data_IF_428566194476
#
_entry.id   IF_428566194476
#
_cell.length_a   1.000
_cell.length_b   1.000
_cell.length_c   1.000
_cell.angle_alpha   90.00
_cell.angle_beta   90.00
_cell.angle_gamma   90.00
#
_symmetry.space_group_name_H-M   'P 1'
#
loop_
_entity.id
_entity.type
_entity.pdbx_description
1 polymer ?
#
# COMPACT_ATOMS: atom_id res chain seq x y z
N UNK A 1 13.59 -22.02 11.25
CA UNK A 1 15.24 -21.87 11.29
C UNK A 1 14.02 -20.65 12.60
N UNK A 2 15.58 -21.53 13.72
CA UNK A 2 15.33 -21.12 15.51
C UNK A 2 15.65 -19.54 15.15
N UNK A 3 14.78 -18.47 15.92
CA UNK A 3 15.55 -16.93 15.88
C UNK A 3 16.58 -17.30 17.39
N UNK A 4 16.62 -18.02 17.60
CA UNK A 4 17.84 -17.87 18.75
C UNK A 4 19.05 -17.63 18.82
N UNK A 5 19.55 -17.67 17.21
CA UNK A 5 21.22 -17.71 16.85
C UNK A 5 21.64 -16.60 16.14
N UNK A 6 20.63 -15.30 16.36
CA UNK A 6 21.52 -14.63 15.31
C UNK A 6 21.09 -12.70 16.63
N UNK A 7 21.93 -12.43 16.94
CA UNK A 7 22.50 -11.33 17.84
C UNK A 7 22.13 -10.14 16.73
N UNK A 8 20.83 -9.97 15.57
CA UNK A 8 21.38 -8.99 14.80
C UNK A 8 20.13 -8.07 15.24
N UNK A 9 20.28 -6.85 16.04
CA UNK A 9 19.52 -5.95 16.04
C UNK A 9 18.74 -5.64 14.90
N UNK A 10 17.35 -5.64 14.97
CA UNK A 10 16.54 -4.67 13.36
C UNK A 10 15.80 -3.57 14.01
N UNK A 11 16.41 -2.29 13.38
CA UNK A 11 16.18 -0.85 13.36
C UNK A 11 14.60 -1.09 13.63
N UNK A 12 13.88 -1.84 12.47
CA UNK A 12 12.17 -1.74 12.34
C UNK A 12 11.42 -0.60 11.63
N UNK A 13 12.71 0.22 10.75
CA UNK A 13 12.24 1.03 10.22
C UNK A 13 12.06 0.49 8.64
N UNK A 14 10.75 0.77 7.83
CA UNK A 14 10.49 0.50 6.74
C UNK A 14 11.19 0.92 5.50
N UNK A 15 11.75 1.43 5.60
CA UNK A 15 12.57 2.55 4.89
C UNK A 15 14.43 1.31 4.79
N UNK A 16 14.24 0.72 6.09
CA UNK A 16 15.91 0.01 6.24
C UNK A 16 15.57 -1.46 5.16
N UNK A 17 16.64 -1.31 4.29
CA UNK A 17 16.55 -2.07 3.45
C UNK A 17 16.66 -3.83 4.02
N UNK A 18 17.54 -4.23 5.22
CA UNK A 18 17.52 -5.37 5.93
C UNK A 18 16.05 -5.80 6.22
N UNK A 19 15.58 -4.48 7.02
CA UNK A 19 14.36 -4.80 8.21
C UNK A 19 12.92 -5.02 6.84
N UNK A 20 12.78 -4.49 5.41
CA UNK A 20 12.28 -4.42 4.92
C UNK A 20 12.26 -5.95 4.11
N UNK A 21 13.39 -6.39 3.77
CA UNK A 21 13.61 -7.50 3.39
C UNK A 21 13.31 -8.79 4.61
N UNK A 22 13.56 -8.47 5.63
CA UNK A 22 12.94 -9.41 6.49
C UNK A 22 11.73 -9.61 6.60
N UNK A 23 10.94 -8.34 7.13
CA UNK A 23 9.66 -8.11 6.98
C UNK A 23 8.60 -8.57 5.57
N UNK A 24 9.17 -8.71 4.58
CA UNK A 24 8.62 -9.20 3.39
C UNK A 24 8.43 -10.33 3.08
N UNK A 25 9.99 -11.35 3.50
CA UNK A 25 9.81 -12.92 3.71
C UNK A 25 8.68 -13.37 4.77
N UNK A 26 8.52 -12.61 5.90
CA UNK A 26 7.62 -13.23 7.22
C UNK A 26 5.86 -13.04 6.24
N UNK A 27 6.35 -11.60 5.77
CA UNK A 27 5.04 -11.73 5.29
C UNK A 27 4.62 -12.37 4.58
N UNK A 28 5.03 -12.59 3.53
CA UNK A 28 5.03 -13.56 1.89
C UNK A 28 4.19 -14.98 2.74
N UNK A 29 5.25 -15.64 3.88
CA UNK A 29 5.20 -16.59 4.07
C UNK A 29 3.72 -16.52 4.91
N UNK A 30 3.64 -15.47 5.64
CA UNK A 30 1.81 -15.50 6.01
C UNK A 30 0.72 -15.42 5.45
N UNK A 31 1.22 -14.78 4.56
CA UNK A 31 0.11 -14.79 3.28
C UNK A 31 -0.44 -15.83 2.17
N UNK A 32 0.73 -16.31 2.09
CA UNK A 32 0.93 -18.22 1.16
C UNK A 32 0.38 -18.87 2.18
N UNK A 33 0.82 -18.98 3.84
CA UNK A 33 0.52 -20.61 4.33
C UNK A 33 -0.13 -20.59 5.18
N UNK A 34 -1.09 -19.07 5.47
CA UNK A 34 -2.14 -19.12 6.68
C UNK A 34 -3.28 -18.33 6.12
N UNK A 35 -2.93 -17.34 5.48
CA UNK A 35 -4.02 -16.02 5.64
C UNK A 35 -4.90 -16.56 4.39
N UNK A 36 -4.19 -16.53 3.27
CA UNK A 36 -4.80 -16.91 2.07
C UNK A 36 -4.75 -18.55 1.21
N UNK A 37 -4.02 -19.50 2.39
CA UNK A 37 -4.40 -21.10 2.34
C UNK A 37 -5.49 -21.33 1.49
N UNK A 38 -5.40 -21.87 0.49
CA UNK A 38 -6.09 -23.17 -0.42
C UNK A 38 -6.88 -22.02 -1.03
N UNK A 39 -6.63 -20.57 -1.30
CA UNK A 39 -7.18 -19.86 -2.15
C UNK A 39 -6.62 -20.19 -3.31
N UNK A 40 -7.94 -19.95 -4.89
CA UNK A 40 -7.26 -20.17 -5.97
C UNK A 40 -7.78 -18.85 -7.04
N UNK A 41 -6.42 -18.64 -7.73
CA UNK A 41 -6.30 -17.41 -8.72
C UNK A 41 -8.06 -16.32 -9.13
N UNK A 42 -9.09 -17.66 -9.72
CA UNK A 42 -10.73 -16.81 -9.89
C UNK A 42 -11.01 -16.11 -8.51
N UNK A 43 -10.39 -16.84 -7.21
CA UNK A 43 -11.48 -15.96 -6.57
C UNK A 43 -10.21 -14.37 -5.36
N UNK A 44 -9.68 -14.61 -6.44
CA UNK A 44 -8.38 -13.55 -5.73
C UNK A 44 -8.08 -12.05 -6.67
N UNK A 45 -7.87 -11.27 -5.92
CA UNK A 45 -7.57 -9.58 -6.70
C UNK A 45 -6.63 -9.13 -6.11
N UNK A 46 -6.43 -7.59 -6.29
CA UNK A 46 -5.36 -7.00 -6.02
C UNK A 46 -5.88 -5.47 -6.09
N UNK A 47 -6.45 -5.21 -4.73
CA UNK A 47 -6.53 -4.06 -4.71
C UNK A 47 -6.13 -2.60 -4.90
N UNK A 48 -5.56 -1.39 -5.66
CA UNK A 48 -5.34 -0.62 -5.18
C UNK A 48 -6.29 0.81 -4.89
N UNK A 49 -6.06 1.52 -3.49
CA UNK A 49 -7.09 2.19 -3.54
C UNK A 49 -6.67 3.42 -3.05
N UNK A 50 -6.70 4.78 -3.81
CA UNK A 50 -6.22 5.93 -3.52
C UNK A 50 -7.13 6.68 -2.44
N UNK A 51 -6.03 7.62 -1.52
CA UNK A 51 -6.64 8.89 -0.36
C UNK A 51 -6.64 9.78 -1.09
N UNK A 52 -7.34 10.74 -0.08
CA UNK A 52 -6.36 12.46 -0.62
C UNK A 52 -5.14 12.38 -0.20
N UNK A 53 -4.52 13.02 -1.35
CA UNK A 53 -3.36 13.92 -1.06
C UNK A 53 -3.30 14.88 0.39
N UNK A 54 -2.30 14.97 0.90
CA UNK A 54 -2.48 16.43 1.58
C UNK A 54 -0.89 16.91 2.10
N UNK A 55 -0.89 18.43 2.28
CA UNK A 55 0.62 19.01 2.73
C UNK A 55 1.09 18.49 4.14
N UNK A 56 -0.01 18.28 5.20
CA UNK A 56 0.54 17.96 6.24
C UNK A 56 0.18 16.15 6.57
N UNK A 57 1.25 15.95 7.23
CA UNK A 57 1.28 14.20 7.65
C UNK A 57 0.81 14.17 8.98
N UNK A 58 0.33 15.16 9.27
CA UNK A 58 -0.48 14.54 10.84
C UNK A 58 -1.99 14.27 10.32
N UNK A 59 -2.57 14.59 9.18
CA UNK A 59 -3.62 14.09 8.87
C UNK A 59 -3.77 12.63 7.88
N UNK A 60 -2.62 12.33 7.93
CA UNK A 60 -2.19 10.77 7.06
C UNK A 60 -2.87 9.70 8.30
N UNK A 61 -2.39 9.80 9.61
CA UNK A 61 -3.22 8.44 9.88
C UNK A 61 -4.56 8.67 10.80
N UNK A 62 -5.36 9.57 10.51
CA UNK A 62 -7.04 9.90 10.80
C UNK A 62 -7.31 9.77 8.99
N UNK A 63 -6.67 9.64 8.16
CA UNK A 63 -7.12 9.67 6.81
C UNK A 63 -7.51 7.78 6.72
N UNK A 64 -6.14 7.38 7.08
CA UNK A 64 -5.63 6.22 6.81
C UNK A 64 -6.95 5.63 7.63
N UNK A 65 -7.21 5.55 9.04
CA UNK A 65 -7.79 5.07 9.75
C UNK A 65 -9.29 5.30 9.65
N UNK A 66 -9.91 6.44 8.85
CA UNK A 66 -11.08 6.60 8.41
C UNK A 66 -11.36 5.55 7.49
N UNK A 67 -10.58 4.81 6.42
CA UNK A 67 -10.90 4.39 5.14
C UNK A 67 -10.80 2.71 5.50
N UNK A 68 -9.64 2.47 6.07
CA UNK A 68 -10.04 1.26 7.00
C UNK A 68 -11.09 0.77 7.54
N UNK A 69 -11.35 1.64 8.55
CA UNK A 69 -12.66 1.67 9.16
C UNK A 69 -14.36 1.41 8.13
N UNK A 70 -14.08 2.01 7.14
CA UNK A 70 -14.97 2.19 5.92
C UNK A 70 -14.89 0.87 5.52
N UNK A 71 -13.60 0.45 4.97
CA UNK A 71 -14.02 -1.19 4.46
C UNK A 71 -14.08 -2.38 5.46
N UNK A 72 -13.65 -2.05 6.81
CA UNK A 72 -14.06 -3.04 7.90
C UNK A 72 -15.49 -2.58 8.01
N UNK A 73 -16.26 -1.88 8.03
CA UNK A 73 -17.72 -1.68 8.00
C UNK A 73 -18.55 -2.25 7.23
N UNK A 74 -17.80 -2.11 5.47
CA UNK A 74 -18.53 -2.55 4.02
C UNK A 74 -18.66 -3.79 4.22
N UNK A 75 -17.22 -4.73 4.25
CA UNK A 75 -17.34 -6.17 4.57
C UNK A 75 -18.29 -6.68 5.97
N UNK A 76 -18.25 -6.07 7.23
CA UNK A 76 -19.29 -6.72 7.96
C UNK A 76 -20.30 -6.11 7.95
N UNK A 77 -20.92 -4.90 6.83
CA UNK A 77 -22.42 -4.83 6.74
C UNK A 77 -23.05 -5.40 6.16
N UNK A 78 -22.04 -6.29 4.74
CA UNK A 78 -22.44 -7.00 3.89
C UNK A 78 -22.89 -8.52 4.25
N UNK A 79 -21.53 -9.19 5.19
CA UNK A 79 -21.90 -10.18 6.02
C UNK A 79 -22.74 -10.21 6.83
N UNK A 80 -24.11 -9.31 6.68
CA UNK A 80 -25.29 -9.26 7.44
C UNK A 80 -26.22 -9.72 6.74
N UNK A 81 -25.90 -9.45 5.71
CA UNK A 81 -27.46 -9.40 4.23
C UNK A 81 -26.66 -10.29 3.57
N UNK A 82 -25.37 -10.82 3.17
CA UNK A 82 -25.17 -11.72 1.94
C UNK A 82 -24.33 -12.69 2.30
N UNK A 83 -24.39 -14.08 2.31
CA UNK A 83 -23.48 -14.86 3.37
C UNK A 83 -21.84 -14.94 2.17
N UNK A 84 -22.34 -14.43 0.77
CA UNK A 84 -21.21 -14.78 0.03
C UNK A 84 -19.87 -13.70 0.69
N UNK A 85 -20.20 -12.84 1.12
CA UNK A 85 -19.23 -12.19 2.21
C UNK A 85 -18.30 -13.06 3.55
N UNK A 86 -19.10 -14.02 3.49
CA UNK A 86 -18.64 -14.74 4.72
C UNK A 86 -16.91 -14.99 4.86
N UNK A 87 -16.35 -15.18 3.71
CA UNK A 87 -15.38 -15.73 3.21
C UNK A 87 -14.65 -14.43 2.52
N UNK A 88 -14.63 -13.43 2.76
CA UNK A 88 -14.44 -11.96 1.98
C UNK A 88 -13.16 -11.54 3.24
N UNK A 89 -11.86 -11.78 2.58
CA UNK A 89 -10.77 -11.49 3.38
C UNK A 89 -10.00 -10.54 2.44
N UNK A 90 -9.08 -9.21 3.20
CA UNK A 90 -7.73 -9.06 2.92
C UNK A 90 -6.39 -8.81 3.68
N UNK A 91 -5.58 -8.29 3.17
CA UNK A 91 -4.40 -8.20 3.63
C UNK A 91 -3.72 -7.11 3.06
N UNK A 92 -3.62 -5.79 3.45
CA UNK A 92 -3.52 -4.57 2.77
C UNK A 92 -2.05 -3.78 3.62
N UNK A 93 -0.86 -3.24 2.67
CA UNK A 93 -0.13 -2.23 2.75
C UNK A 93 -0.60 -1.10 2.53
N UNK A 94 -0.19 -0.18 3.42
CA UNK A 94 -0.09 1.52 2.45
C UNK A 94 1.30 1.58 2.55
N UNK A 95 1.28 2.45 1.37
CA UNK A 95 2.48 3.00 0.82
C UNK A 95 2.14 4.09 0.62
N UNK A 96 3.40 5.47 1.05
CA UNK A 96 3.34 6.81 0.62
C UNK A 96 3.99 7.31 -0.50
N UNK A 97 3.06 8.21 -1.40
CA UNK A 97 3.82 8.68 -2.30
C UNK A 97 4.34 9.73 -1.95
N UNK A 98 5.48 10.40 -2.13
CA UNK A 98 5.87 11.65 -1.76
C UNK A 98 5.71 12.41 -3.55
N UNK A 99 5.33 13.63 -3.27
CA UNK A 99 5.24 14.70 -4.57
C UNK A 99 5.34 15.81 -4.30
N UNK A 100 5.37 16.59 -5.40
CA UNK A 100 5.65 17.98 -5.07
C UNK A 100 4.19 18.99 -5.66
N UNK A 101 4.35 19.88 -5.80
CA UNK A 101 3.23 20.28 -6.93
C UNK A 101 3.40 20.45 -7.74
N UNK A 102 4.63 20.03 -8.75
CA UNK A 102 4.94 20.16 -9.68
C UNK A 102 4.68 19.30 -10.80
N UNK A 103 5.01 18.25 -10.19
CA UNK A 103 4.72 16.35 -10.30
C UNK A 103 3.34 16.03 -10.73
N UNK A 104 2.32 17.17 -10.49
CA UNK A 104 0.67 17.17 -10.73
C UNK A 104 0.61 17.68 -12.34
N UNK A 105 1.45 18.36 -12.89
CA UNK A 105 1.41 18.60 -14.68
C UNK A 105 2.04 17.61 -15.46
N UNK A 106 3.02 16.68 -14.33
CA UNK A 106 3.97 15.47 -14.87
C UNK A 106 3.08 14.15 -14.95
N UNK A 107 1.59 14.12 -14.57
CA UNK A 107 1.10 13.00 -14.18
C UNK A 107 0.24 12.85 -15.53
N UNK A 108 0.21 11.12 -15.87
CA UNK A 108 -0.37 10.44 -17.28
C UNK A 108 -2.15 11.05 -16.70
N UNK A 109 -2.74 10.74 -17.79
CA UNK A 109 -3.98 11.08 -17.95
C UNK A 109 -5.09 10.48 -16.19
N UNK A 110 -5.24 9.68 -15.90
CA UNK A 110 -5.88 8.64 -15.08
C UNK A 110 -5.59 9.03 -14.01
N UNK A 111 -4.06 9.58 -13.34
CA UNK A 111 -3.34 9.96 -12.29
C UNK A 111 -3.98 11.23 -12.06
N UNK A 112 -3.79 11.89 -12.74
CA UNK A 112 -4.20 13.74 -12.86
C UNK A 112 -6.30 13.11 -12.62
N UNK A 113 -6.68 12.62 -13.74
CA UNK A 113 -8.05 12.83 -12.92
C UNK A 113 -8.65 12.19 -11.70
N UNK A 114 -7.74 11.00 -10.86
CA UNK A 114 -7.83 10.85 -9.38
C UNK A 114 -7.50 11.84 -8.49
N UNK A 115 -6.01 12.68 -8.75
CA UNK A 115 -5.58 13.72 -8.29
C UNK A 115 -6.92 14.96 -8.09
N UNK A 116 -7.23 15.20 -9.13
CA UNK A 116 -8.19 16.04 -8.95
C UNK A 116 -9.45 15.96 -8.28
N UNK A 117 -10.21 14.37 -8.52
CA UNK A 117 -11.65 14.04 -7.84
C UNK A 117 -10.75 13.15 -6.31
N UNK A 118 -9.95 13.61 -6.01
CA UNK A 118 -9.51 13.66 -4.41
C UNK A 118 -9.03 14.27 -3.69
N UNK A 119 -9.08 15.51 -4.43
CA UNK A 119 -9.08 17.28 -4.23
C UNK A 119 -7.16 17.54 -4.15
N UNK A 120 -6.87 17.04 -4.71
CA UNK A 120 -5.43 17.93 -5.04
C UNK A 120 -5.37 19.53 -4.42
N UNK A 121 -4.57 19.53 -3.51
CA UNK A 121 -3.75 20.57 -2.88
C UNK A 121 -3.86 21.70 -3.88
N UNK A 122 -4.85 22.85 -3.88
CA UNK A 122 -4.19 23.78 -5.13
C UNK A 122 -3.52 24.86 -4.77
N UNK A 123 -3.21 25.23 -2.97
CA UNK A 123 -2.58 25.92 -2.39
C UNK A 123 -1.57 25.60 -2.06
N UNK A 124 -1.34 24.21 -2.40
CA UNK A 124 0.26 24.09 -2.20
C UNK A 124 1.59 25.01 -2.11
N UNK A 125 2.09 25.57 -1.55
CA UNK A 125 3.38 26.39 -2.06
C UNK A 125 4.23 25.96 -3.02
N UNK A 126 4.24 26.29 -3.86
CA UNK A 126 4.59 25.47 -5.48
C UNK A 126 6.02 25.45 -5.02
N UNK A 127 7.25 25.85 -4.40
CA UNK A 127 8.57 25.90 -4.07
C UNK A 127 8.81 24.99 -2.75
N UNK A 128 7.82 24.90 -1.74
CA UNK A 128 8.19 24.30 -0.62
C UNK A 128 7.65 22.78 -0.17
N UNK A 129 6.45 22.81 -0.33
CA UNK A 129 5.41 22.45 -0.09
C UNK A 129 5.64 20.44 -0.81
N UNK A 130 5.86 19.49 0.36
CA UNK A 130 5.52 18.20 -0.02
C UNK A 130 4.43 17.91 -0.27
N UNK A 131 3.66 17.39 -0.98
CA UNK A 131 2.25 16.31 -1.19
C UNK A 131 2.84 15.31 -0.58
N UNK A 132 2.02 14.19 0.18
CA UNK A 132 1.90 13.47 0.43
C UNK A 132 0.73 12.80 0.44
N UNK A 133 0.54 11.49 -0.79
CA UNK A 133 -0.09 10.73 -1.07
C UNK A 133 -0.35 9.36 -0.74
N UNK A 134 -1.12 9.34 0.50
CA UNK A 134 -1.10 7.63 1.33
C UNK A 134 -1.56 6.69 -0.08
N UNK A 135 -1.89 5.52 -0.06
CA UNK A 135 -2.57 4.67 -0.96
C UNK A 135 -2.64 3.43 -0.59
N UNK A 136 -3.58 2.22 -0.56
CA UNK A 136 -3.88 1.30 0.03
C UNK A 136 -3.66 -0.13 -0.94
N UNK A 137 -2.76 -0.62 -1.14
CA UNK A 137 -2.75 -1.31 -2.06
C UNK A 137 -3.05 -3.02 -1.29
N UNK A 138 -3.80 -3.99 -1.47
CA UNK A 138 -4.17 -4.78 -1.05
C UNK A 138 -4.61 -6.89 -2.01
N UNK A 139 -4.34 -7.32 -1.31
CA UNK A 139 -4.57 -8.68 -1.51
C UNK A 139 -6.05 -8.96 -1.07
N UNK A 140 -6.91 -9.34 -1.73
CA UNK A 140 -8.24 -9.49 -1.20
C UNK A 140 -8.71 -11.08 -2.11
N UNK A 141 -9.65 -11.52 -0.66
CA UNK A 141 -9.97 -13.28 -1.55
C UNK A 141 -11.90 -12.92 -1.54
N UNK A 142 -11.92 -12.43 -2.28
CA UNK A 142 -13.32 -11.92 -2.80
C UNK A 142 -14.21 -13.42 -1.84
N UNK A 143 -14.24 -14.60 -2.11
CA UNK A 143 -14.87 -15.77 -1.81
C UNK A 143 -15.95 -16.28 -3.53
N UNK A 144 -17.26 -15.83 -2.93
CA UNK A 144 -17.82 -16.16 -4.04
C UNK A 144 -18.19 -14.38 -4.91
N UNK A 145 -18.10 -13.44 -4.49
CA UNK A 145 -18.03 -12.12 -4.48
C UNK A 145 -17.61 -12.01 -5.85
N UNK A 146 -18.48 -11.45 -6.93
CA UNK A 146 -17.07 -11.08 -8.25
C UNK A 146 -16.54 -9.83 -7.59
N UNK A 147 -15.55 -9.54 -9.25
CA UNK A 147 -14.46 -8.53 -8.95
C UNK A 147 -15.49 -6.89 -8.90
N UNK A 148 -16.54 -7.38 -9.73
CA UNK A 148 -17.32 -5.79 -9.97
C UNK A 148 -18.31 -5.52 -8.94
N UNK A 149 -18.75 -6.87 -8.19
CA UNK A 149 -19.79 -6.50 -6.91
C UNK A 149 -18.89 -5.65 -6.13
N UNK A 150 -17.47 -6.20 -5.87
CA UNK A 150 -16.80 -5.76 -4.70
C UNK A 150 -16.12 -4.68 -5.10
N UNK A 151 -15.76 -3.73 -6.50
CA UNK A 151 -15.36 -2.66 -6.62
C UNK A 151 -16.69 -1.50 -6.65
N UNK A 152 -17.86 -1.65 -6.77
CA UNK A 152 -19.26 -0.78 -6.76
C UNK A 152 -19.05 -1.18 -5.72
N UNK A 153 -19.26 -1.79 -4.24
CA UNK A 153 -19.70 -1.36 -3.50
C UNK A 153 -18.38 -1.14 -2.58
N UNK A 154 -17.20 -0.72 -3.10
CA UNK A 154 -15.84 0.00 -2.24
C UNK A 154 -16.40 1.80 -2.43
N UNK A 155 -17.17 1.94 -3.63
CA UNK A 155 -17.32 3.52 -4.52
C UNK A 155 -18.43 3.52 -4.12
N UNK A 156 -19.42 2.74 -4.12
CA UNK A 156 -20.93 3.39 -3.29
C UNK A 156 -20.88 3.60 -1.73
N UNK A 157 -19.27 3.12 -0.98
CA UNK A 157 -18.91 3.60 0.32
C UNK A 157 -18.15 4.43 0.66
N UNK A 158 -18.14 5.65 -0.22
CA UNK A 158 -17.26 7.12 -0.32
C UNK A 158 -15.88 6.91 -0.72
N UNK A 159 -15.55 5.82 -1.77
CA UNK A 159 -14.31 5.82 -2.63
C UNK A 159 -14.71 5.83 -4.18
N UNK A 160 -15.85 6.98 -4.41
CA UNK A 160 -16.37 7.27 -5.46
C UNK A 160 -15.62 7.91 -6.82
N UNK A 161 -14.59 8.76 -6.12
CA UNK A 161 -13.84 9.24 -7.48
C UNK A 161 -13.60 8.91 -8.38
N UNK A 162 -13.07 9.09 -9.30
CA UNK A 162 -12.37 8.72 -10.80
C UNK A 162 -11.21 7.77 -10.64
N UNK A 163 -10.87 6.42 -11.10
CA UNK A 163 -9.83 5.91 -10.71
C UNK A 163 -9.12 5.85 -9.25
N UNK A 164 -10.02 6.09 -7.98
CA UNK A 164 -9.94 5.90 -6.89
C UNK A 164 -9.80 4.04 -6.81
N UNK A 165 -10.60 3.55 -6.76
CA UNK A 165 -10.57 2.25 -7.15
C UNK A 165 -9.96 1.37 -8.21
N UNK A 166 -9.06 0.38 -8.24
CA UNK A 166 -8.45 -0.19 -9.35
C UNK A 166 -8.79 -1.47 -8.34
N UNK A 167 -8.98 -2.43 -9.20
CA UNK A 167 -9.39 -4.13 -8.56
C UNK A 167 -9.04 -5.05 -9.70
N UNK A 168 -7.91 -5.51 -9.61
CA UNK A 168 -7.66 -6.04 -10.67
C UNK A 168 -7.45 -7.93 -9.97
N UNK A 169 -7.83 -8.71 -11.27
CA UNK A 169 -7.68 -9.94 -10.52
C UNK A 169 -6.19 -10.59 -10.85
N UNK A 170 -6.06 -11.69 -9.93
CA UNK A 170 -4.44 -12.88 -10.03
C UNK A 170 -4.09 -13.28 -11.65
N UNK A 171 -3.28 -12.91 -12.19
CA UNK A 171 -2.88 -14.00 -13.21
C UNK A 171 -3.09 -15.12 -13.23
N UNK A 172 -3.75 -15.59 -13.90
CA UNK A 172 -4.39 -17.14 -14.12
C UNK A 172 -3.39 -17.70 -14.33
N UNK A 173 -2.08 -17.38 -15.08
CA UNK A 173 -0.81 -18.49 -15.98
C UNK A 173 0.23 -18.66 -14.72
N UNK A 174 -0.27 -17.92 -13.36
CA UNK A 174 0.84 -18.22 -12.26
C UNK A 174 0.03 -18.48 -11.46
N UNK A 175 0.88 -19.45 -10.73
CA UNK A 175 0.58 -20.24 -9.33
C UNK A 175 -0.06 -19.22 -8.29
N UNK A 176 -0.88 -19.65 -7.44
CA UNK A 176 -1.79 -17.98 -6.77
C UNK A 176 -0.43 -18.10 -5.87
N UNK A 177 0.29 -18.64 -4.68
CA UNK A 177 1.58 -18.74 -4.28
C UNK A 177 2.78 -17.27 -5.05
N UNK A 178 2.72 -17.58 -6.42
CA UNK A 178 3.65 -16.80 -7.40
C UNK A 178 3.13 -15.36 -6.86
N UNK A 179 1.39 -15.36 -7.44
CA UNK A 179 1.08 -13.96 -7.54
C UNK A 179 1.02 -13.85 -6.14
N UNK A 180 0.52 -14.05 -5.16
CA UNK A 180 0.53 -13.82 -3.78
C UNK A 180 2.24 -13.31 -3.04
N UNK A 181 2.98 -14.07 -3.72
CA UNK A 181 4.67 -13.05 -3.51
C UNK A 181 4.72 -12.29 -3.79
N UNK A 182 4.64 -12.25 -5.59
CA UNK A 182 5.01 -11.08 -6.45
C UNK A 182 4.15 -10.04 -5.59
N UNK A 183 2.94 -9.75 -5.25
CA UNK A 183 2.15 -8.62 -5.01
C UNK A 183 2.62 -8.26 -3.49
N UNK A 184 3.18 -9.26 -2.49
CA UNK A 184 3.14 -8.88 -1.41
C UNK A 184 4.68 -8.04 -1.20
N UNK A 185 5.36 -8.63 -2.44
CA UNK A 185 6.61 -7.74 -2.86
C UNK A 185 6.58 -6.29 -3.50
N UNK A 186 5.52 -6.03 -4.45
CA UNK A 186 5.60 -5.22 -4.83
C UNK A 186 4.22 -3.88 -3.34
N UNK A 187 3.63 -4.39 -2.71
CA UNK A 187 3.06 -3.83 -1.96
C UNK A 187 3.82 -3.45 -0.70
N UNK A 188 5.43 -3.96 -0.51
CA UNK A 188 6.18 -3.86 0.50
C UNK A 188 7.43 -3.29 -0.18
N UNK A 189 7.02 -2.46 -1.06
CA UNK A 189 8.14 -1.20 -1.52
C UNK A 189 8.57 -0.15 -1.26
N UNK A 190 9.25 -0.16 -0.30
CA UNK A 190 9.34 1.28 0.46
C UNK A 190 10.53 2.23 -0.39
N UNK A 191 10.38 3.14 -0.94
CA UNK A 191 11.05 3.80 -1.55
C UNK A 191 11.14 5.64 -1.30
N UNK A 192 12.21 6.28 -0.99
CA UNK A 192 12.44 7.59 -1.09
C UNK A 192 13.55 8.27 -1.85
N UNK A 193 13.26 7.03 -3.43
CA UNK A 193 14.40 7.97 -4.19
C UNK A 193 13.66 8.39 -5.14
N UNK A 194 14.00 9.76 -5.31
CA UNK A 194 12.99 10.78 -6.78
C UNK A 194 13.27 10.27 -7.78
N UNK A 195 14.16 9.99 -8.49
CA UNK A 195 14.60 9.31 -9.69
C UNK A 195 14.09 8.14 -10.07
N UNK A 196 12.98 7.57 -9.31
CA UNK A 196 13.08 6.03 -9.22
C UNK A 196 12.33 6.00 -10.62
N UNK A 197 11.58 7.13 -10.54
CA UNK A 197 10.32 6.86 -12.43
C UNK A 197 11.08 7.46 -13.29
N UNK A 198 12.12 7.69 -12.92
CA UNK A 198 12.87 8.54 -14.68
C UNK A 198 14.02 7.13 -14.87
N UNK A 199 13.95 6.75 -16.78
CA UNK A 199 14.83 5.76 -16.86
C UNK A 199 16.31 5.97 -16.43
N UNK A 200 16.75 7.33 -16.55
CA UNK A 200 17.86 7.78 -16.82
C UNK A 200 18.69 7.76 -15.03
N UNK A 201 19.31 6.38 -14.76
CA UNK A 201 19.90 6.43 -13.68
C UNK A 201 21.00 7.32 -14.51
N UNK A 202 21.73 8.52 -13.39
CA UNK A 202 22.56 9.36 -13.78
C UNK A 202 24.16 8.47 -13.22
N UNK A 203 24.88 8.61 -14.07
CA UNK A 203 26.29 7.94 -13.30
C UNK A 203 27.24 9.65 -13.26
N UNK A 204 27.67 9.40 -12.29
CA UNK A 204 28.82 10.28 -11.53
C UNK A 204 30.21 9.83 -11.57
N UNK A 205 31.09 10.21 -12.13
CA UNK A 205 32.68 9.60 -11.62
C UNK A 205 33.44 10.65 -10.28
N UNK A 206 33.60 10.02 -9.51
CA UNK A 206 34.00 10.56 -8.97
C UNK A 206 36.01 10.61 -8.28
N UNK A 207 36.56 10.67 -9.88
CA UNK A 207 37.81 10.17 -9.52
C UNK A 207 38.61 9.13 -9.98
N UNK A 208 37.42 7.87 -9.54
CA UNK A 208 38.14 6.17 -8.88
C UNK A 208 37.43 5.69 -10.07
N UNK A 209 35.39 5.72 -9.67
CA UNK A 209 34.83 4.75 -10.55
C UNK A 209 33.51 5.46 -10.62
N UNK A 210 32.66 4.92 -11.54
CA UNK A 210 31.52 5.24 -11.96
C UNK A 210 30.56 4.87 -11.01
N UNK A 211 29.97 5.62 -9.91
CA UNK A 211 28.78 5.25 -9.18
C UNK A 211 27.52 6.13 -9.91
N UNK A 212 26.58 5.07 -9.63
CA UNK A 212 25.05 5.17 -10.09
C UNK A 212 24.57 6.70 -9.33
N UNK A 213 24.27 7.77 -9.43
CA UNK A 213 23.94 8.77 -8.72
C UNK A 213 22.74 8.70 -8.31
N UNK A 214 21.67 8.40 -7.26
CA UNK A 214 20.58 8.13 -6.69
C UNK A 214 20.06 9.83 -6.67
N UNK A 215 19.34 10.30 -6.95
CA UNK A 215 18.33 11.14 -6.36
C UNK A 215 17.57 10.97 -5.22
N UNK A 216 17.51 11.26 -4.51
CA UNK A 216 16.53 11.36 -2.98
C UNK A 216 15.71 12.35 -2.75
N UNK A 217 15.14 11.78 -2.16
CA UNK A 217 14.18 12.85 -1.54
C UNK A 217 14.82 13.99 -0.40
N UNK A 218 14.07 15.21 -0.63
CA UNK A 218 14.88 16.10 0.43
C UNK A 218 14.80 15.72 2.11
N UNK A 219 16.28 15.99 2.30
CA UNK A 219 16.35 15.54 3.48
C UNK A 219 15.02 16.04 4.85
N UNK A 220 14.64 17.03 4.39
CA UNK A 220 13.53 17.41 5.08
C UNK A 220 12.24 16.43 5.47
N UNK A 221 11.75 15.78 4.02
CA UNK A 221 10.99 15.04 3.75
C UNK A 221 11.05 13.72 4.07
N UNK A 222 12.34 13.55 3.63
CA UNK A 222 13.25 12.04 4.56
C UNK A 222 12.85 12.57 6.19
N UNK A 223 13.22 13.07 6.78
CA UNK A 223 12.84 13.42 8.33
C UNK A 223 11.65 13.36 8.72
N UNK A 224 10.68 13.75 8.28
CA UNK A 224 9.36 14.07 8.71
C UNK A 224 8.49 12.48 8.44
N UNK A 225 9.13 12.59 7.37
CA UNK A 225 8.31 10.80 6.55
C UNK A 225 9.11 9.57 7.60
N UNK A 226 10.05 9.14 8.05
CA UNK A 226 10.79 8.81 9.37
C UNK A 226 10.40 8.75 10.48
N UNK A 227 10.23 10.62 10.91
CA UNK A 227 9.58 10.68 11.94
C UNK A 227 8.13 10.05 12.36
N UNK A 228 7.74 10.51 11.87
CA UNK A 228 5.99 9.63 11.43
C UNK A 228 5.96 8.51 11.53
N UNK A 229 6.69 7.89 10.63
CA UNK A 229 6.87 6.03 10.56
C UNK A 229 6.81 5.53 12.01
N UNK A 230 7.38 6.39 12.93
CA UNK A 230 8.11 5.79 14.37
C UNK A 230 7.43 5.88 14.79
N UNK A 231 6.06 7.16 15.40
CA UNK A 231 5.51 8.21 16.42
C UNK A 231 4.65 6.98 16.81
N UNK A 232 3.85 6.00 16.60
CA UNK A 232 2.65 5.34 17.28
C UNK A 232 2.78 4.09 17.49
N UNK A 233 3.20 3.31 16.37
CA UNK A 233 3.38 1.92 16.46
C UNK A 233 4.71 1.41 15.60
N UNK A 234 5.53 0.76 16.05
CA UNK A 234 6.57 0.61 15.41
C UNK A 234 6.94 0.22 13.58
N UNK A 235 7.12 1.30 13.01
CA UNK A 235 7.47 0.68 11.34
C UNK A 235 6.42 0.34 10.63
N UNK A 236 6.58 -1.06 10.51
CA UNK A 236 5.74 -1.64 9.61
C UNK A 236 4.10 -2.33 9.98
N UNK A 237 3.58 -2.35 11.20
CA UNK A 237 2.65 -2.23 11.86
C UNK A 237 1.99 -1.02 11.15
N UNK A 238 2.19 -0.06 11.62
CA UNK A 238 1.52 1.44 10.97
C UNK A 238 0.88 1.20 9.49
N UNK A 239 2.09 0.45 9.07
CA UNK A 239 1.69 0.45 7.43
C UNK A 239 0.95 -1.17 7.00
N UNK A 240 0.28 -1.85 7.68
CA UNK A 240 -0.36 -2.51 7.87
C UNK A 240 -1.94 -2.63 8.01
N UNK A 241 -2.96 -3.31 7.16
CA UNK A 241 -4.77 -3.19 7.46
C UNK A 241 -4.83 -4.82 7.16
N UNK A 242 -5.88 -5.42 7.75
CA UNK A 242 -6.38 -6.28 7.31
C UNK A 242 -7.70 -6.79 8.00
N UNK A 243 -8.74 -7.92 7.34
CA UNK A 243 -9.41 -8.09 7.46
C UNK A 243 -9.98 -9.53 7.33
N UNK A 244 -10.30 -10.33 8.51
CA UNK A 244 -9.93 -11.75 8.00
C UNK A 244 -11.30 -11.93 8.17
N UNK A 245 -11.62 -13.68 7.85
CA UNK A 245 -13.06 -13.88 7.42
C UNK A 245 -13.69 -14.02 8.75
N UNK A 246 -15.31 -14.01 7.97
CA UNK A 246 -16.00 -13.92 9.57
C UNK A 246 -15.55 -15.42 10.39
N UNK A 247 -15.63 -14.97 11.86
CA UNK A 247 -15.54 -16.06 12.48
C UNK A 247 -17.00 -16.53 12.88
N UNK A 248 -17.13 -17.57 12.52
CA UNK A 248 -18.21 -18.78 13.30
C UNK A 248 -18.15 -18.88 14.62
N UNK A 249 -18.79 -18.37 15.25
CA UNK A 249 -18.86 -18.67 16.66
C UNK A 249 -18.89 -19.76 17.12
N UNK A 250 -17.83 -20.62 17.84
CA UNK A 250 -17.98 -22.18 18.47
C UNK A 250 -19.23 -22.03 19.39
N UNK A 251 -20.53 -22.22 19.72
CA UNK A 251 -21.45 -22.25 20.46
C UNK A 251 -20.94 -23.17 21.04
#
# INVERSE_FOLDING_TARGET
MDERGNNMKLCRVPLCPRCFMNSRGKQTGIAIKRTFAGAANENMAFLTLLVPPTTDLSVVDPCMGKTENRLRNLIRNRRKTDPRWDTVQYTGWWEMERHDWQDFHGFGRNKKLAMEGLGWPQFANHNDDTVWQPHLHAIVCLGSVSRDEFAEALRAKGHGSPYQVDLQGFDQRKDVDKNISDLVRYSMKFRIEADYKMSSAKLSWDGTALSLQRDWWRDKDIRDYVEWLMSKRGGFERLRTSVGVKQVGVL
#
